data_IF_924724473075
#
_entry.id   IF_924724473075
#
_cell.length_a   1.000
_cell.length_b   1.000
_cell.length_c   1.000
_cell.angle_alpha   90.00
_cell.angle_beta   90.00
_cell.angle_gamma   90.00
#
_symmetry.space_group_name_H-M   'P 1'
#
loop_
_entity.id
_entity.type
_entity.pdbx_description
1 polymer ?
#
# COMPACT_ATOMS: atom_id res chain seq x y z
N UNK A 1 75.89 -11.88 -32.96
CA UNK A 1 74.60 -13.02 -32.20
C UNK A 1 73.83 -12.17 -31.46
N UNK A 2 72.57 -11.06 -31.95
CA UNK A 2 71.87 -11.02 -31.17
C UNK A 2 70.40 -11.13 -31.43
N UNK A 3 69.82 -11.58 -30.23
CA UNK A 3 68.50 -12.69 -29.92
C UNK A 3 67.36 -11.85 -30.43
N UNK A 4 66.64 -11.86 -30.97
CA UNK A 4 65.22 -11.20 -31.40
C UNK A 4 63.96 -11.90 -30.33
N UNK A 5 63.32 -11.46 -29.29
CA UNK A 5 62.21 -12.26 -28.11
C UNK A 5 61.31 -11.83 -28.86
N UNK A 6 60.60 -12.83 -29.54
CA UNK A 6 58.77 -12.97 -29.93
C UNK A 6 58.25 -13.20 -28.81
N UNK A 7 57.39 -12.14 -27.98
CA UNK A 7 56.31 -12.57 -27.13
C UNK A 7 55.24 -13.21 -28.00
N UNK A 8 54.71 -13.98 -27.71
CA UNK A 8 53.43 -14.52 -28.14
C UNK A 8 52.50 -14.09 -27.33
N UNK A 9 51.06 -13.25 -27.39
CA UNK A 9 50.21 -13.03 -26.76
C UNK A 9 49.41 -13.97 -26.95
N UNK A 10 48.90 -14.76 -25.79
CA UNK A 10 48.02 -15.61 -25.87
C UNK A 10 46.81 -14.78 -25.53
N UNK A 11 45.81 -14.66 -26.34
CA UNK A 11 44.23 -14.10 -26.04
C UNK A 11 43.64 -15.35 -25.27
N UNK A 12 43.06 -15.15 -23.61
CA UNK A 12 42.61 -16.09 -22.98
C UNK A 12 41.41 -15.48 -23.49
N UNK A 13 40.25 -16.04 -23.77
CA UNK A 13 38.93 -15.76 -24.21
C UNK A 13 38.23 -16.15 -22.75
N UNK A 14 38.04 -15.22 -22.33
CA UNK A 14 37.00 -15.55 -20.95
C UNK A 14 35.29 -15.65 -21.11
N UNK A 15 34.97 -16.67 -20.93
CA UNK A 15 33.40 -16.73 -21.21
C UNK A 15 33.19 -16.32 -19.93
N UNK A 16 32.51 -14.92 -19.91
CA UNK A 16 31.19 -14.54 -19.49
C UNK A 16 30.09 -15.02 -19.30
N UNK A 17 29.92 -16.33 -18.63
CA UNK A 17 28.72 -16.73 -18.35
C UNK A 17 27.95 -16.19 -17.74
N UNK A 18 26.54 -14.93 -17.96
CA UNK A 18 25.97 -14.50 -17.45
C UNK A 18 25.04 -15.29 -16.37
N UNK A 19 25.29 -14.96 -15.29
CA UNK A 19 25.21 -15.44 -13.92
C UNK A 19 23.07 -14.47 -14.20
N UNK A 20 22.21 -15.67 -14.28
CA UNK A 20 20.94 -14.87 -14.35
C UNK A 20 20.80 -14.63 -12.73
N UNK A 21 20.56 -13.23 -12.38
CA UNK A 21 20.14 -13.18 -10.91
C UNK A 21 19.19 -13.39 -11.15
N UNK A 22 18.82 -14.58 -10.21
CA UNK A 22 17.59 -15.02 -9.57
C UNK A 22 17.02 -13.93 -8.99
N UNK A 23 15.38 -13.51 -9.42
CA UNK A 23 14.37 -12.03 -8.22
C UNK A 23 14.75 -12.54 -7.02
N UNK A 24 15.41 -11.20 -6.37
CA UNK A 24 15.31 -10.83 -5.19
C UNK A 24 13.83 -10.95 -4.68
N UNK A 25 13.16 -12.04 -4.48
CA UNK A 25 11.73 -12.61 -3.03
C UNK A 25 12.11 -13.88 -2.82
N UNK A 26 12.62 -14.16 -1.98
CA UNK A 26 12.89 -15.08 -1.12
C UNK A 26 11.83 -15.07 -0.55
N UNK A 27 9.89 -15.65 -0.78
CA UNK A 27 9.27 -15.39 0.08
C UNK A 27 9.52 -16.11 1.12
N UNK A 28 9.67 -15.12 2.46
CA UNK A 28 10.37 -15.93 3.46
C UNK A 28 9.32 -16.77 4.00
N UNK A 29 9.32 -18.46 3.85
CA UNK A 29 8.62 -19.07 4.45
C UNK A 29 7.37 -18.71 5.78
N UNK A 30 6.31 -18.77 5.31
CA UNK A 30 5.62 -18.08 6.72
C UNK A 30 5.61 -19.20 7.76
N UNK A 31 5.22 -18.69 8.71
CA UNK A 31 4.83 -19.46 10.41
C UNK A 31 3.24 -19.57 10.06
N UNK A 32 3.28 -20.83 10.83
CA UNK A 32 1.48 -20.94 10.73
C UNK A 32 0.49 -19.58 11.05
N UNK A 33 -0.62 -19.44 10.72
CA UNK A 33 -1.50 -18.54 11.01
C UNK A 33 -1.28 -18.27 12.93
N UNK A 34 -1.56 -16.85 13.17
CA UNK A 34 -1.78 -16.97 14.40
C UNK A 34 -3.45 -17.17 15.25
N UNK A 35 -3.72 -17.60 16.21
CA UNK A 35 -4.94 -18.82 16.28
C UNK A 35 -5.96 -17.62 17.01
N UNK A 36 -6.67 -17.41 15.85
CA UNK A 36 -7.69 -15.82 16.15
C UNK A 36 -9.03 -16.80 15.59
N UNK A 37 -9.50 -17.01 16.17
CA UNK A 37 -10.92 -18.07 15.66
C UNK A 37 -11.90 -17.43 14.49
N UNK A 38 -12.14 -16.04 14.84
CA UNK A 38 -12.79 -15.60 13.69
C UNK A 38 -12.06 -15.26 12.23
N UNK A 39 -10.86 -15.60 12.53
CA UNK A 39 -10.42 -15.02 11.36
C UNK A 39 -9.98 -15.87 10.00
N UNK A 40 -10.70 -17.65 10.54
CA UNK A 40 -11.01 -18.68 10.27
C UNK A 40 -11.85 -18.42 9.25
N UNK A 41 -11.46 -18.81 7.81
CA UNK A 41 -12.59 -19.10 6.87
C UNK A 41 -12.25 -19.45 5.36
N UNK A 42 -13.42 -20.62 4.64
CA UNK A 42 -12.71 -21.44 3.60
C UNK A 42 -13.30 -20.84 2.64
N UNK A 43 -15.27 -20.84 2.96
CA UNK A 43 -16.13 -20.09 2.16
C UNK A 43 -16.24 -18.49 2.67
N UNK A 44 -16.42 -17.85 1.43
CA UNK A 44 -17.49 -16.21 2.22
C UNK A 44 -18.77 -16.42 2.89
N UNK A 45 -19.21 -17.08 3.00
CA UNK A 45 -20.54 -17.26 4.53
C UNK A 45 -19.65 -17.26 5.22
N UNK A 46 -18.85 -18.14 5.67
CA UNK A 46 -17.97 -18.21 6.80
C UNK A 46 -17.18 -16.87 7.59
N UNK A 47 -17.03 -15.93 6.54
CA UNK A 47 -15.90 -14.45 6.57
C UNK A 47 -16.93 -14.23 7.84
N UNK A 48 -16.01 -13.74 8.72
CA UNK A 48 -16.48 -12.77 9.64
C UNK A 48 -15.55 -11.38 10.22
N UNK A 49 -15.42 -10.11 10.94
CA UNK A 49 -15.06 -9.88 11.25
C UNK A 49 -14.15 -10.26 12.14
N UNK A 50 -12.71 -9.45 12.46
CA UNK A 50 -11.78 -10.06 13.32
C UNK A 50 -11.07 -9.56 14.21
N UNK A 51 -10.17 -9.26 14.62
CA UNK A 51 -8.86 -8.84 15.54
C UNK A 51 -7.68 -9.36 15.05
N UNK A 52 -6.61 -9.07 14.45
CA UNK A 52 -5.56 -9.40 14.32
C UNK A 52 -4.81 -8.88 15.26
N UNK A 53 -3.89 -9.02 16.50
CA UNK A 53 -3.37 -8.92 17.42
C UNK A 53 -1.96 -8.67 16.59
N UNK A 54 -1.15 -7.69 17.23
CA UNK A 54 0.26 -7.68 16.66
C UNK A 54 1.30 -7.64 17.93
N UNK A 55 1.27 -8.97 17.99
CA UNK A 55 1.85 -10.05 19.16
C UNK A 55 3.18 -8.99 18.91
N UNK A 56 3.13 -9.12 20.95
CA UNK A 56 4.48 -8.33 22.15
C UNK A 56 4.14 -6.73 22.03
N UNK A 57 2.93 -6.59 21.50
CA UNK A 57 2.27 -4.77 21.52
C UNK A 57 1.11 -4.96 22.21
N UNK A 58 0.01 -3.92 22.71
CA UNK A 58 -1.02 -3.73 22.76
C UNK A 58 -2.15 -3.72 21.26
N UNK A 59 -1.35 -3.49 20.47
CA UNK A 59 -2.00 -3.16 19.08
C UNK A 59 -2.45 -4.14 18.57
N UNK A 60 -3.87 -3.90 17.41
CA UNK A 60 -4.52 -4.68 16.45
C UNK A 60 -4.95 -4.02 15.93
N UNK A 61 -5.10 -5.08 14.44
CA UNK A 61 -5.68 -4.34 13.31
C UNK A 61 -7.28 -4.92 13.73
N UNK A 62 -8.40 -4.23 13.50
CA UNK A 62 -9.56 -4.17 13.09
C UNK A 62 -10.09 -4.88 11.87
N UNK A 63 -10.19 -6.12 10.97
CA UNK A 63 -10.96 -6.77 10.02
C UNK A 63 -11.99 -6.74 9.84
N UNK A 64 -12.62 -6.45 8.50
CA UNK A 64 -13.71 -6.35 8.26
C UNK A 64 -14.41 -7.14 7.13
N UNK A 65 -14.87 -8.02 6.66
CA UNK A 65 -15.33 -9.02 5.78
C UNK A 65 -16.10 -8.32 4.55
N UNK A 66 -15.35 -7.97 3.48
CA UNK A 66 -16.02 -7.72 2.34
C UNK A 66 -16.58 -8.60 0.96
N UNK A 67 -17.56 -9.17 0.93
CA UNK A 67 -18.07 -10.02 0.11
C UNK A 67 -17.97 -9.87 -1.33
N UNK A 68 -17.51 -10.70 -2.14
CA UNK A 68 -17.35 -10.35 -3.45
C UNK A 68 -18.34 -10.06 -4.13
N UNK A 69 -18.37 -9.52 -5.30
CA UNK A 69 -19.41 -9.38 -6.02
C UNK A 69 -19.09 -7.81 -7.29
N UNK A 70 -19.89 -8.29 -8.33
CA UNK A 70 -19.89 -6.85 -9.37
C UNK A 70 -20.06 -5.42 -8.79
N UNK A 71 -19.53 -4.58 -9.78
CA UNK A 71 -20.22 -3.15 -9.60
C UNK A 71 -19.37 -2.38 -10.63
N UNK A 72 -20.23 -1.17 -10.89
CA UNK A 72 -19.68 -0.37 -11.82
C UNK A 72 -18.52 0.50 -11.70
N UNK A 73 -17.57 0.15 -11.53
CA UNK A 73 -16.13 1.24 -11.08
C UNK A 73 -15.85 2.55 -11.82
N UNK A 74 -15.80 3.76 -11.49
CA UNK A 74 -15.99 5.11 -12.20
C UNK A 74 -16.88 5.68 -12.26
N UNK A 75 -16.87 7.00 -12.38
CA UNK A 75 -17.92 8.09 -12.31
C UNK A 75 -19.02 8.26 -13.83
N UNK A 76 -20.23 8.33 -13.20
CA UNK A 76 -21.05 8.53 -14.53
C UNK A 76 -20.63 10.31 -14.95
N UNK A 77 -20.75 10.38 -16.34
CA UNK A 77 -20.21 11.62 -17.01
C UNK A 77 -20.97 12.85 -16.87
N UNK A 78 -22.35 12.81 -15.92
CA UNK A 78 -22.93 13.58 -15.43
C UNK A 78 -22.55 13.93 -13.77
N UNK A 79 -21.66 13.57 -13.35
CA UNK A 79 -21.27 13.42 -11.75
C UNK A 79 -20.37 14.82 -11.88
N UNK A 80 -20.97 15.72 -10.88
CA UNK A 80 -20.04 16.83 -10.64
C UNK A 80 -18.36 16.62 -10.03
N UNK A 81 -17.98 17.61 -10.66
CA UNK A 81 -16.60 17.82 -10.39
C UNK A 81 -15.60 16.62 -11.03
N UNK A 82 -16.47 15.68 -12.01
CA UNK A 82 -15.21 14.23 -12.24
C UNK A 82 -14.34 14.77 -13.03
N UNK A 83 -13.26 14.17 -12.92
CA UNK A 83 -11.69 14.14 -13.71
C UNK A 83 -11.92 13.17 -15.03
N UNK A 84 -11.57 13.46 -16.21
CA UNK A 84 -11.53 12.73 -17.39
C UNK A 84 -11.41 10.84 -17.53
N UNK A 85 -10.02 11.04 -16.60
CA UNK A 85 -9.81 9.30 -16.38
C UNK A 85 -10.58 8.31 -15.28
N UNK A 86 -11.73 8.95 -14.69
CA UNK A 86 -12.59 8.34 -13.87
C UNK A 86 -13.66 7.53 -14.73
N UNK A 87 -13.24 7.42 -16.24
CA UNK A 87 -13.91 6.34 -17.11
C UNK A 87 -13.45 5.90 -18.27
N UNK A 88 -14.61 5.73 -19.19
CA UNK A 88 -15.84 5.44 -19.22
C UNK A 88 -15.91 4.70 -17.69
N UNK A 89 -17.19 4.72 -16.90
CA UNK A 89 -18.02 3.40 -16.33
C UNK A 89 -17.74 2.25 -17.20
N UNK A 90 -17.62 1.22 -16.60
CA UNK A 90 -17.26 -0.42 -17.07
C UNK A 90 -17.67 -1.15 -15.85
N UNK A 91 -18.10 -1.91 -16.04
CA UNK A 91 -18.38 -3.53 -14.79
C UNK A 91 -17.17 -4.21 -13.86
N UNK A 92 -16.74 -4.72 -12.98
CA UNK A 92 -15.67 -5.27 -12.92
C UNK A 92 -16.05 -6.32 -12.05
N UNK A 93 -15.37 -7.14 -11.79
CA UNK A 93 -15.98 -8.37 -10.24
C UNK A 93 -14.80 -8.06 -9.60
N UNK A 94 -15.06 -8.03 -7.88
CA UNK A 94 -14.01 -8.14 -7.43
C UNK A 94 -14.68 -9.96 -6.45
N UNK A 95 -13.40 -10.36 -6.14
CA UNK A 95 -13.43 -11.51 -5.26
C UNK A 95 -13.58 -11.36 -3.70
N UNK A 96 -14.24 -12.19 -2.81
CA UNK A 96 -14.24 -12.22 -1.33
C UNK A 96 -12.69 -11.79 -0.42
N UNK A 97 -13.05 -10.28 0.19
CA UNK A 97 -11.60 -10.77 1.15
C UNK A 97 -12.04 -9.49 2.19
N UNK A 98 -11.05 -9.89 3.15
CA UNK A 98 -10.54 -8.63 4.53
C UNK A 98 -10.03 -7.46 4.38
N UNK A 99 -10.65 -6.27 4.50
CA UNK A 99 -10.07 -4.90 4.71
C UNK A 99 -10.00 -4.24 6.01
N UNK A 100 -8.84 -3.69 6.79
CA UNK A 100 -8.28 -3.29 7.91
C UNK A 100 -9.85 -1.78 8.10
N UNK A 101 -10.44 -1.98 8.80
CA UNK A 101 -11.54 -1.01 9.38
C UNK A 101 -11.27 0.34 9.10
N UNK A 102 -9.53 0.91 9.73
CA UNK A 102 -9.48 2.15 9.72
C UNK A 102 -8.18 1.93 8.57
N UNK A 103 -7.47 3.41 8.21
CA UNK A 103 -6.07 3.25 7.73
C UNK A 103 -5.01 2.95 8.74
N UNK A 104 -3.70 2.40 8.48
CA UNK A 104 -2.90 1.82 9.17
C UNK A 104 -2.50 3.23 9.79
N UNK A 105 -2.70 2.91 11.31
CA UNK A 105 -2.05 4.05 12.46
C UNK A 105 -0.83 4.18 12.12
N UNK A 106 0.44 5.18 12.91
CA UNK A 106 1.22 4.96 13.48
C UNK A 106 1.44 4.01 14.67
N UNK A 107 0.79 3.96 15.98
CA UNK A 107 0.67 3.09 16.54
C UNK A 107 0.79 1.35 15.88
N UNK A 108 0.58 0.93 14.90
CA UNK A 108 0.68 0.18 14.22
C UNK A 108 1.69 -0.30 13.18
N UNK A 109 1.65 1.00 12.30
CA UNK A 109 3.24 1.18 11.32
C UNK A 109 4.97 1.07 12.35
N UNK A 110 4.60 1.51 13.13
CA UNK A 110 6.21 1.24 13.87
C UNK A 110 6.66 0.37 15.03
N UNK A 111 4.79 -0.68 14.93
CA UNK A 111 5.73 -2.05 15.15
C UNK A 111 6.78 -2.42 14.64
N UNK A 112 6.77 -2.34 13.09
CA UNK A 112 7.59 -2.96 12.24
C UNK A 112 8.37 -1.51 12.04
N UNK A 113 8.23 -0.61 11.90
CA UNK A 113 9.02 0.37 11.06
C UNK A 113 10.34 0.88 12.39
N UNK A 114 9.42 0.99 13.41
CA UNK A 114 10.69 1.04 14.89
C UNK A 114 10.93 0.11 15.43
N UNK A 115 10.00 -0.81 15.83
CA UNK A 115 10.85 -2.30 16.13
C UNK A 115 10.08 -2.31 17.50
N UNK A 116 9.11 -1.55 17.47
CA UNK A 116 8.26 -1.00 18.98
C UNK A 116 8.18 -3.01 19.31
N UNK A 117 7.70 -4.13 18.72
CA UNK A 117 7.58 -5.54 18.92
C UNK A 117 8.65 -5.89 19.82
N UNK A 118 9.78 -5.71 18.71
CA UNK A 118 10.94 -6.04 19.67
C UNK A 118 11.97 -5.02 21.04
N UNK A 119 12.04 -4.58 20.94
CA UNK A 119 12.12 -3.35 21.90
C UNK A 119 11.36 -3.82 22.95
N UNK A 120 10.03 -4.17 23.05
CA UNK A 120 9.05 -4.16 24.21
C UNK A 120 9.44 -5.80 24.55
N UNK A 121 10.05 -7.00 23.18
CA UNK A 121 10.62 -7.80 24.01
C UNK A 121 11.67 -8.09 24.85
N UNK A 122 12.14 -7.22 24.36
CA UNK A 122 13.66 -6.75 25.06
C UNK A 122 13.62 -6.40 26.37
N UNK A 123 12.73 -5.42 26.53
CA UNK A 123 12.34 -4.76 28.01
C UNK A 123 11.43 -5.46 28.65
N UNK A 124 10.98 -6.71 28.22
CA UNK A 124 9.99 -7.48 29.19
C UNK A 124 11.12 -9.14 29.65
N UNK A 125 12.23 -9.11 29.06
CA UNK A 125 12.58 -10.08 28.75
C UNK A 125 12.29 -11.42 28.02
N UNK A 126 11.32 -11.33 27.14
CA UNK A 126 10.77 -12.56 26.49
C UNK A 126 11.58 -13.03 25.49
N UNK A 127 11.98 -14.11 25.06
CA UNK A 127 12.54 -14.70 24.39
C UNK A 127 11.85 -14.35 22.79
N UNK A 128 13.03 -14.36 22.08
CA UNK A 128 12.50 -14.60 20.66
C UNK A 128 11.68 -15.78 19.87
N UNK A 129 10.66 -15.83 19.50
CA UNK A 129 10.06 -17.04 18.79
C UNK A 129 10.97 -17.51 17.11
N UNK A 130 10.49 -18.04 16.57
CA UNK A 130 10.66 -19.20 15.29
C UNK A 130 10.25 -17.82 14.09
N UNK A 131 9.02 -17.36 14.92
CA UNK A 131 7.78 -16.20 14.05
C UNK A 131 8.53 -14.53 13.94
N UNK A 132 8.66 -14.68 15.29
CA UNK A 132 9.97 -13.04 15.59
C UNK A 132 11.11 -13.33 14.28
N UNK A 133 11.75 -14.24 14.48
CA UNK A 133 13.05 -14.45 13.51
C UNK A 133 12.53 -13.93 12.19
N UNK A 134 12.00 -14.49 11.55
CA UNK A 134 11.15 -14.74 10.34
C UNK A 134 10.41 -13.01 10.26
N UNK A 135 9.59 -12.52 10.87
CA UNK A 135 9.39 -11.27 10.76
C UNK A 135 10.61 -10.11 10.69
N UNK A 136 11.26 -10.32 11.61
CA UNK A 136 13.00 -9.94 11.58
C UNK A 136 13.51 -9.52 10.33
N UNK A 137 13.81 -10.74 9.43
CA UNK A 137 14.03 -11.22 8.28
C UNK A 137 13.74 -9.91 6.90
N UNK A 138 12.46 -9.01 7.46
CA UNK A 138 11.62 -8.48 6.43
C UNK A 138 12.36 -6.65 6.63
N UNK A 139 12.90 -6.64 5.07
CA UNK A 139 13.05 -5.18 5.08
C UNK A 139 12.68 -4.47 5.68
N UNK A 140 12.90 -2.93 6.40
CA UNK A 140 12.65 -2.07 6.92
C UNK A 140 12.76 -0.01 6.55
N UNK A 141 12.34 0.53 7.15
CA UNK A 141 12.53 1.55 6.83
C UNK A 141 13.94 1.83 7.49
N UNK A 142 15.10 2.82 7.01
CA UNK A 142 15.60 3.16 7.35
C UNK A 142 15.77 4.42 8.29
N UNK A 143 16.00 4.74 9.44
CA UNK A 143 15.98 5.84 10.74
C UNK A 143 15.79 7.16 9.52
N UNK A 144 14.18 8.00 9.83
CA UNK A 144 13.86 9.10 8.51
C UNK A 144 15.06 10.36 9.39
N UNK A 145 15.00 10.98 8.21
CA UNK A 145 16.10 12.18 9.04
C UNK A 145 15.04 13.44 9.69
N UNK A 146 13.98 13.35 9.18
CA UNK A 146 13.04 14.30 10.34
C UNK A 146 11.56 13.25 10.83
N UNK A 147 11.26 13.87 11.62
CA UNK A 147 9.77 13.19 12.23
C UNK A 147 8.73 13.09 11.27
N UNK A 148 8.34 11.80 10.63
CA UNK A 148 7.42 11.49 9.31
C UNK A 148 6.58 12.33 9.86
N UNK A 149 5.38 12.21 11.04
CA UNK A 149 4.36 12.30 11.52
C UNK A 149 4.30 14.51 11.43
N UNK A 150 5.39 14.82 10.78
CA UNK A 150 5.46 16.50 10.98
C UNK A 150 4.73 17.20 11.85
N UNK A 151 4.91 16.49 13.54
CA UNK A 151 4.26 17.23 14.49
C UNK A 151 2.32 17.52 14.44
N UNK A 152 2.09 16.74 13.54
CA UNK A 152 0.27 16.23 13.57
C UNK A 152 -0.23 15.20 14.46
N UNK A 153 0.55 14.39 14.85
CA UNK A 153 0.60 13.48 15.70
C UNK A 153 0.57 12.09 15.15
N UNK A 154 0.58 11.22 16.69
CA UNK A 154 1.12 9.64 16.21
C UNK A 154 -0.54 8.57 16.81
N UNK A 155 -0.90 9.12 17.66
CA UNK A 155 -1.84 8.41 18.85
C UNK A 155 -3.00 7.87 17.99
N UNK A 156 -3.66 6.90 17.48
CA UNK A 156 -4.37 6.34 16.73
C UNK A 156 -4.63 7.44 15.42
N UNK A 157 -3.48 7.74 15.23
CA UNK A 157 -3.93 8.87 13.69
C UNK A 157 -3.19 8.16 12.60
N UNK A 158 -3.60 8.46 11.24
CA UNK A 158 -3.10 6.94 10.06
C UNK A 158 -1.50 7.93 9.93
N UNK A 159 -0.64 6.62 9.89
CA UNK A 159 0.90 6.91 9.23
C UNK A 159 0.54 7.39 7.82
N UNK A 160 1.73 8.36 7.88
CA UNK A 160 1.74 9.09 6.43
C UNK A 160 3.21 9.05 5.70
N UNK A 161 3.69 9.74 5.12
CA UNK A 161 4.74 10.05 4.08
C UNK A 161 5.53 9.22 4.01
N UNK A 162 5.61 7.84 3.64
CA UNK A 162 5.78 6.40 3.37
C UNK A 162 5.52 6.47 1.83
N UNK A 163 6.54 5.47 1.16
CA UNK A 163 6.34 5.52 0.04
C UNK A 163 5.13 4.18 -0.39
N UNK A 164 4.84 3.95 -1.47
CA UNK A 164 3.56 2.81 -1.72
C UNK A 164 4.94 1.18 -1.66
N UNK A 165 6.31 1.68 -2.36
CA UNK A 165 6.83 0.31 -1.64
C UNK A 165 7.02 0.17 0.09
N UNK A 166 6.94 1.18 1.23
CA UNK A 166 7.22 1.20 2.36
C UNK A 166 5.85 0.35 2.96
N UNK A 167 4.72 0.84 2.73
CA UNK A 167 3.44 0.16 2.79
C UNK A 167 3.46 -1.24 2.06
N UNK A 168 3.74 -1.37 1.24
CA UNK A 168 3.90 -2.99 0.61
C UNK A 168 4.68 -3.51 1.95
N UNK A 169 6.24 -3.27 1.50
CA UNK A 169 6.98 -4.15 2.99
C UNK A 169 6.50 -3.91 3.86
N UNK A 170 5.43 -3.03 4.70
CA UNK A 170 4.72 -3.42 5.80
C UNK A 170 3.50 -4.87 5.96
N UNK A 171 3.06 -4.63 4.44
CA UNK A 171 2.19 -6.01 4.32
C UNK A 171 2.79 -7.24 4.40
N UNK A 172 4.12 -7.11 3.70
CA UNK A 172 4.66 -8.75 3.68
C UNK A 172 5.37 -8.68 5.27
N UNK A 173 5.63 -8.09 5.86
CA UNK A 173 6.24 -8.08 7.34
C UNK A 173 4.92 -8.50 8.28
N UNK A 174 3.64 -7.91 7.78
CA UNK A 174 2.46 -7.82 8.30
C UNK A 174 1.83 -9.89 8.32
N UNK A 175 2.50 -10.00 7.04
CA UNK A 175 2.14 -11.33 6.77
C UNK A 175 3.20 -12.66 7.67
N UNK A 176 4.54 -11.91 7.46
CA UNK A 176 5.54 -12.60 8.25
C UNK A 176 5.30 -12.83 9.70
N UNK A 177 4.83 -11.94 10.70
CA UNK A 177 4.04 -11.88 11.90
C UNK A 177 3.14 -12.56 12.15
N UNK A 178 1.88 -12.47 11.21
CA UNK A 178 0.66 -13.00 12.04
C UNK A 178 0.73 -14.43 10.94
N UNK A 179 1.60 -14.97 9.92
CA UNK A 179 1.19 -16.16 9.48
C UNK A 179 0.10 -16.49 8.35
N UNK A 180 -0.60 -14.48 8.05
CA UNK A 180 -1.20 -15.13 7.11
C UNK A 180 -0.83 -14.18 5.67
N UNK A 181 -1.74 -14.07 4.60
CA UNK A 181 -1.19 -13.02 3.72
C UNK A 181 -2.21 -11.20 3.36
N UNK A 182 -1.26 -10.74 4.01
CA UNK A 182 -1.71 -9.20 4.24
C UNK A 182 -1.07 -8.48 2.51
N UNK A 183 -1.66 -7.82 2.05
CA UNK A 183 -0.96 -6.64 0.61
C UNK A 183 -2.17 -5.22 0.58
N UNK A 184 -1.69 -4.64 0.13
CA UNK A 184 -2.31 -3.09 -0.26
C UNK A 184 -3.42 -3.82 -1.21
N UNK A 185 -4.78 -3.06 -0.83
CA UNK A 185 -6.19 -2.95 -1.66
C UNK A 185 -5.77 -3.19 -3.01
N UNK A 186 -5.96 -3.92 -4.55
CA UNK A 186 -5.54 -3.24 -5.51
C UNK A 186 -6.82 -1.59 -5.82
N UNK A 187 -6.74 -0.78 -6.84
CA UNK A 187 -7.89 0.43 -7.16
C UNK A 187 -9.32 -0.13 -7.17
N UNK A 188 -9.45 -1.01 -7.70
CA UNK A 188 -10.65 -1.52 -7.77
C UNK A 188 -11.89 -2.34 -6.53
N UNK A 189 -10.68 -2.70 -5.70
CA UNK A 189 -10.98 -3.20 -4.42
C UNK A 189 -10.82 -2.01 -3.19
N UNK A 190 -10.58 -1.09 -3.86
CA UNK A 190 -10.52 -0.03 -2.56
C UNK A 190 -12.19 0.57 -3.16
N UNK A 191 -12.03 1.08 -4.77
CA UNK A 191 -13.45 1.99 -5.11
C UNK A 191 -14.63 0.90 -4.07
N UNK A 192 -14.50 -0.49 -4.72
CA UNK A 192 -15.76 -1.32 -4.43
C UNK A 192 -16.17 -1.55 -3.10
N UNK A 193 -15.25 -1.49 -1.66
CA UNK A 193 -15.26 -0.78 -0.68
C UNK A 193 -15.60 0.60 -0.32
N UNK A 194 -15.20 1.51 -0.39
CA UNK A 194 -15.58 2.86 -0.22
C UNK A 194 -16.87 2.86 -0.58
N UNK A 195 -17.55 2.70 -1.76
CA UNK A 195 -19.05 2.55 -2.54
C UNK A 195 -20.00 1.83 -1.54
N UNK A 196 -19.41 0.80 -0.90
CA UNK A 196 -19.94 -0.35 -0.36
C UNK A 196 -21.23 -0.40 -1.01
N UNK A 197 -21.55 -0.60 -2.04
CA UNK A 197 -23.01 -0.96 -2.96
C UNK A 197 -23.80 0.17 -3.49
N UNK A 198 -23.24 1.46 -2.68
CA UNK A 198 -23.60 2.97 -3.53
C UNK A 198 -22.99 3.46 -5.17
N UNK A 199 -23.94 3.87 -5.57
CA UNK A 199 -23.58 3.78 -7.17
C UNK A 199 -23.23 5.94 -6.91
N UNK A 200 -23.46 6.25 -5.82
CA UNK A 200 -22.87 8.11 -5.47
C UNK A 200 -21.80 8.25 -5.80
N UNK A 201 -21.59 10.10 -5.42
CA UNK A 201 -20.24 10.44 -5.58
C UNK A 201 -19.67 10.10 -4.27
N UNK A 202 -20.29 10.28 -2.97
CA UNK A 202 -19.52 9.80 -1.97
C UNK A 202 -20.42 8.47 -1.30
N UNK A 203 -20.20 7.11 -0.72
CA UNK A 203 -20.64 6.27 -0.02
C UNK A 203 -21.87 6.94 0.81
N UNK A 204 -22.24 7.71 1.26
CA UNK A 204 -23.69 8.23 1.82
C UNK A 204 -24.30 9.15 0.84
N UNK A 205 -24.24 9.20 -0.70
CA UNK A 205 -25.45 10.10 -1.00
C UNK A 205 -24.12 10.82 -2.09
N UNK A 206 -25.06 12.13 -2.99
CA UNK A 206 -24.13 13.05 -3.09
C UNK A 206 -24.52 14.18 -2.93
N UNK A 207 -25.16 14.72 -1.20
CA UNK A 207 -25.31 15.52 -0.77
C UNK A 207 -23.84 15.97 -0.13
N UNK A 208 -22.96 16.70 -0.60
CA UNK A 208 -21.91 17.55 0.29
C UNK A 208 -21.89 17.70 1.32
N UNK A 209 -23.18 18.78 2.09
CA UNK A 209 -23.44 19.20 3.07
C UNK A 209 -23.24 18.13 4.24
N UNK A 210 -23.53 16.98 3.82
CA UNK A 210 -23.38 15.40 4.91
C UNK A 210 -21.88 15.53 5.11
N UNK A 211 -20.99 15.72 4.33
CA UNK A 211 -19.53 14.94 4.37
C UNK A 211 -18.66 15.68 4.99
N UNK A 212 -18.92 16.02 6.22
CA UNK A 212 -18.42 16.85 7.75
C UNK A 212 -18.49 15.63 8.46
N UNK A 213 -20.03 14.86 8.25
CA UNK A 213 -20.51 13.92 9.28
C UNK A 213 -19.30 12.26 9.04
N UNK A 214 -19.22 12.31 7.76
CA UNK A 214 -18.27 11.20 7.22
C UNK A 214 -16.86 11.01 7.09
N UNK A 215 -15.94 12.55 6.94
CA UNK A 215 -15.09 13.20 6.57
C UNK A 215 -14.37 13.69 7.44
N UNK A 216 -12.59 13.64 7.05
CA UNK A 216 -11.51 14.94 7.84
C UNK A 216 -11.64 15.17 6.29
N UNK A 217 -11.34 16.98 6.35
CA UNK A 217 -11.57 17.61 4.99
C UNK A 217 -10.89 19.21 5.22
N UNK A 218 -10.42 19.81 3.88
CA UNK A 218 -9.54 20.93 4.30
C UNK A 218 -10.48 21.59 5.32
N UNK A 219 -11.79 21.74 5.18
CA UNK A 219 -12.80 23.16 5.97
C UNK A 219 -13.10 22.50 7.52
N UNK A 220 -12.70 21.09 7.87
CA UNK A 220 -13.34 20.75 9.45
C UNK A 220 -11.28 19.90 9.88
N UNK A 221 -10.45 19.84 9.20
CA UNK A 221 -9.84 19.00 9.79
C UNK A 221 -8.39 19.67 10.78
N UNK A 222 -8.70 21.44 11.20
CA UNK A 222 -7.62 22.13 11.65
C UNK A 222 -6.88 21.86 11.25
N UNK A 223 -5.91 21.90 9.96
CA UNK A 223 -5.06 21.95 8.80
C UNK A 223 -4.18 20.65 9.37
N UNK A 224 -4.65 19.64 9.77
CA UNK A 224 -4.06 17.99 10.11
C UNK A 224 -4.58 17.02 9.75
N UNK A 225 -4.16 15.73 10.02
CA UNK A 225 -4.99 14.42 10.01
C UNK A 225 -5.36 14.17 11.05
N UNK A 226 -6.44 13.51 11.32
CA UNK A 226 -7.46 13.28 12.70
C UNK A 226 -6.66 12.13 12.95
N UNK A 227 -7.17 11.11 14.69
CA UNK A 227 -7.34 9.73 14.87
C UNK A 227 -8.46 9.59 14.03
N UNK A 228 -8.08 7.99 13.33
CA UNK A 228 -9.08 7.11 12.82
C UNK A 228 -10.71 6.98 13.12
N UNK A 229 -11.37 6.87 12.78
CA UNK A 229 -12.29 6.61 13.09
C UNK A 229 -13.51 7.24 13.82
N UNK A 230 -13.36 8.32 13.60
CA UNK A 230 -14.23 9.54 14.58
C UNK A 230 -14.71 10.19 13.83
N UNK A 231 -15.02 10.03 12.26
CA UNK A 231 -16.49 9.95 11.73
C UNK A 231 -17.47 8.85 11.76
N UNK A 232 -18.13 8.82 10.79
CA UNK A 232 -19.25 7.70 10.71
C UNK A 232 -18.74 6.92 9.33
N UNK A 233 -18.60 5.62 9.60
CA UNK A 233 -18.60 4.88 8.55
C UNK A 233 -19.11 4.61 7.15
N UNK A 234 -18.76 4.34 5.87
CA UNK A 234 -19.97 3.70 4.98
C UNK A 234 -20.43 2.72 5.24
N UNK A 235 -21.75 2.45 4.36
CA UNK A 235 -22.44 1.10 4.45
C UNK A 235 -21.90 -0.34 4.83
N UNK A 236 -20.78 -0.58 4.69
CA UNK A 236 -19.57 -1.77 5.45
C UNK A 236 -18.98 -1.85 6.42
N UNK A 237 -18.90 -0.14 7.39
CA UNK A 237 -18.40 -0.23 8.42
C UNK A 237 -16.93 0.30 8.31
N UNK A 238 -16.52 0.55 7.36
CA UNK A 238 -15.02 1.42 7.01
C UNK A 238 -15.01 2.49 7.28
N UNK A 239 -14.09 2.74 8.00
CA UNK A 239 -14.21 4.66 8.10
C UNK A 239 -12.74 5.47 7.13
N UNK A 240 -13.47 6.79 7.20
CA UNK A 240 -12.23 7.23 6.55
C UNK A 240 -12.18 6.92 5.11
N UNK A 241 -12.70 6.11 4.66
CA UNK A 241 -13.05 6.40 3.01
C UNK A 241 -13.31 7.66 2.47
N UNK A 242 -12.99 8.87 2.68
CA UNK A 242 -13.60 9.95 2.29
C UNK A 242 -12.76 11.16 2.64
N UNK A 243 -11.27 11.07 2.84
CA UNK A 243 -10.88 12.04 3.92
C UNK A 243 -9.93 11.46 4.82
N UNK A 244 -9.27 12.23 5.67
CA UNK A 244 -8.25 12.23 6.50
C UNK A 244 -7.05 12.00 5.67
N UNK A 245 -6.77 10.73 5.29
CA UNK A 245 -5.98 10.66 4.15
C UNK A 245 -6.06 9.58 3.35
N UNK A 246 -5.11 10.00 1.81
CA UNK A 246 -5.33 9.70 0.84
C UNK A 246 -4.81 7.85 0.93
N UNK A 247 -4.70 7.11 0.19
CA UNK A 247 -4.19 5.90 0.51
C UNK A 247 -3.49 4.81 -0.48
N UNK A 248 -2.46 4.72 -0.60
CA UNK A 248 -1.93 3.62 -1.35
C UNK A 248 -2.50 2.59 -1.35
N UNK A 249 -3.02 2.16 -3.14
CA UNK A 249 -3.43 1.10 -3.60
C UNK A 249 -2.27 0.44 -4.38
N UNK A 250 -2.01 -0.99 -4.46
CA UNK A 250 -1.65 -1.83 -5.10
C UNK A 250 -0.79 -1.49 -6.41
N UNK A 251 -2.08 -0.55 -7.35
CA UNK A 251 -2.00 -0.40 -8.75
C UNK A 251 -0.92 0.86 -9.27
N UNK A 252 -0.28 0.96 -10.21
CA UNK A 252 0.18 1.96 -11.12
C UNK A 252 -0.96 2.85 -11.84
N UNK A 253 -0.60 3.74 -11.09
CA UNK A 253 -1.71 4.92 -11.74
C UNK A 253 -1.52 5.13 -13.58
N UNK A 254 -2.49 4.92 -13.96
CA UNK A 254 -2.71 5.31 -15.53
C UNK A 254 -4.08 6.02 -15.85
N UNK A 255 -4.04 6.72 -16.22
CA UNK A 255 -4.91 7.66 -16.98
C UNK A 255 -6.16 7.35 -17.75
N UNK A 256 -5.58 6.53 -18.67
CA UNK A 256 -6.21 5.56 -19.95
C UNK A 256 -6.48 4.19 -19.66
N UNK A 257 -6.25 3.51 -18.78
CA UNK A 257 -6.83 2.14 -17.92
C UNK A 257 -8.07 2.20 -18.34
N UNK A 258 -9.18 3.31 -17.87
CA UNK A 258 -10.46 2.70 -17.85
C UNK A 258 -11.45 2.97 -19.18
N UNK A 259 -10.32 3.66 -20.22
CA UNK A 259 -10.48 3.82 -21.59
C UNK A 259 -10.24 2.22 -22.34
N UNK A 260 -9.74 1.97 -21.68
CA UNK A 260 -8.69 0.68 -22.44
C UNK A 260 -9.57 -0.38 -22.23
N UNK A 261 -10.22 -0.46 -20.84
CA UNK A 261 -10.73 -1.61 -20.47
C UNK A 261 -12.34 -2.01 -21.44
N UNK A 262 -12.24 -3.18 -21.99
CA UNK A 262 -13.49 -3.77 -23.03
C UNK A 262 -14.09 -4.60 -22.96
N UNK A 263 -13.67 -5.38 -21.42
CA UNK A 263 -14.18 -6.74 -20.95
C UNK A 263 -14.32 -7.11 -19.51
N UNK A 264 -15.08 -7.50 -18.66
CA UNK A 264 -15.39 -8.18 -17.73
C UNK A 264 -14.10 -8.54 -17.10
N UNK A 265 -13.72 -7.74 -16.01
CA UNK A 265 -12.32 -7.99 -15.28
C UNK A 265 -12.64 -8.68 -14.21
N UNK A 266 -12.16 -9.47 -13.58
CA UNK A 266 -12.13 -10.38 -12.42
C UNK A 266 -11.05 -9.51 -11.66
N UNK A 267 -10.97 -9.37 -10.36
CA UNK A 267 -9.78 -8.68 -10.10
C UNK A 267 -9.14 -7.41 -10.49
N UNK A 268 -9.47 -6.92 -11.27
CA UNK A 268 -8.16 -5.86 -12.32
C UNK A 268 -7.51 -5.52 -11.01
N UNK A 269 -6.24 -5.69 -11.76
CA UNK A 269 -4.79 -5.17 -11.38
C UNK A 269 -3.97 -4.44 -12.31
N UNK A 270 -3.53 -2.72 -12.35
CA UNK A 270 -2.69 -2.48 -12.86
C UNK A 270 -1.27 -2.62 -12.49
N UNK A 271 -0.15 -3.56 -13.08
CA UNK A 271 0.59 -3.81 -12.19
C UNK A 271 1.67 -3.07 -12.43
N UNK A 272 1.79 -2.52 -11.28
CA UNK A 272 2.92 -1.31 -11.07
C UNK A 272 4.49 -1.71 -11.54
N UNK A 273 5.05 -0.77 -12.87
CA UNK A 273 6.62 -1.25 -13.57
C UNK A 273 7.23 -0.09 -13.80
N UNK A 274 6.74 0.72 -13.26
CA UNK A 274 7.64 2.29 -13.01
C UNK A 274 7.31 2.62 -11.74
N UNK A 275 8.26 3.72 -11.30
CA UNK A 275 8.77 4.15 -9.79
C UNK A 275 7.28 4.93 -9.77
N UNK A 276 6.65 5.51 -11.15
CA UNK A 276 5.77 6.48 -10.61
C UNK A 276 5.06 6.28 -12.01
N UNK A 277 3.36 7.33 -11.70
CA UNK A 277 3.17 7.40 -11.06
C UNK A 277 2.56 6.46 -10.02
N UNK A 278 2.33 6.05 -9.10
CA UNK A 278 1.24 5.00 -8.02
C UNK A 278 0.11 5.75 -7.86
N UNK A 279 -1.15 5.13 -7.65
CA UNK A 279 -2.48 5.05 -7.53
C UNK A 279 -2.79 5.44 -5.96
N UNK A 280 -3.27 6.32 -5.91
CA UNK A 280 -3.55 6.55 -4.52
C UNK A 280 -4.99 6.97 -4.58
N UNK A 281 -5.71 6.85 -3.42
CA UNK A 281 -7.19 6.86 -3.08
C UNK A 281 -7.66 7.57 -2.28
N UNK A 282 -9.01 8.33 -1.78
CA UNK A 282 -10.02 8.70 -0.99
C UNK A 282 -9.81 10.49 -0.62
N UNK A 283 -8.62 10.92 -1.47
CA UNK A 283 -8.37 12.36 -0.46
C UNK A 283 -8.39 12.31 1.06
N UNK A 284 -7.65 13.75 0.84
CA UNK A 284 -6.63 14.36 2.39
C UNK A 284 -7.45 15.04 3.35
N UNK A 285 -7.05 14.97 4.26
CA UNK A 285 -7.38 16.45 5.13
C UNK A 285 -6.77 17.70 4.79
N UNK A 286 -6.17 17.61 3.94
CA UNK A 286 -5.85 19.19 3.21
C UNK A 286 -6.87 19.42 1.60
N UNK A 287 -7.70 18.44 1.35
CA UNK A 287 -8.48 18.60 0.01
C UNK A 287 -10.00 19.03 -0.13
N UNK A 288 -10.27 19.43 -0.88
CA UNK A 288 -11.85 20.08 -1.05
C UNK A 288 -13.00 18.81 -1.15
N UNK A 289 -14.13 19.24 -1.12
CA UNK A 289 -14.92 18.10 -1.18
C UNK A 289 -14.74 17.24 -2.64
N UNK A 290 -14.56 17.65 -3.70
CA UNK A 290 -14.42 17.62 -5.40
C UNK A 290 -13.07 15.76 -4.92
N UNK A 291 -12.07 15.85 -4.45
CA UNK A 291 -11.10 15.31 -3.89
C UNK A 291 -11.27 13.74 -3.34
N UNK A 292 -12.90 13.83 -2.43
CA UNK A 292 -13.25 12.65 -1.80
C UNK A 292 -14.16 12.24 -2.19
N UNK A 293 -14.11 12.38 -3.52
CA UNK A 293 -15.50 11.37 -4.19
C UNK A 293 -14.82 9.50 -4.52
N UNK A 294 -15.73 9.28 -4.40
CA UNK A 294 -15.48 7.85 -3.72
C UNK A 294 -14.61 6.94 -5.39
N UNK A 295 -14.82 8.09 -6.47
CA UNK A 295 -14.44 7.73 -8.17
C UNK A 295 -13.01 8.39 -8.07
N UNK A 296 -12.67 9.25 -7.29
CA UNK A 296 -11.30 10.24 -7.42
C UNK A 296 -10.06 9.18 -7.80
N UNK A 297 -8.91 9.35 -8.75
CA UNK A 297 -7.95 8.76 -8.98
C UNK A 297 -7.29 9.45 -9.02
N UNK A 298 -5.65 9.61 -8.02
CA UNK A 298 -4.66 10.31 -7.83
C UNK A 298 -3.33 9.14 -7.92
N UNK A 299 -2.01 10.19 -9.04
CA UNK A 299 -1.06 9.44 -9.13
C UNK A 299 0.08 10.20 -8.19
N UNK A 300 0.82 9.62 -8.14
CA UNK A 300 2.25 9.73 -6.94
C UNK A 300 3.00 10.44 -8.10
N UNK A 301 3.35 11.72 -7.54
CA UNK A 301 4.35 12.31 -8.50
C UNK A 301 5.69 12.32 -7.70
N UNK A 302 7.05 13.49 -8.59
CA UNK A 302 8.59 13.06 -7.41
C UNK A 302 8.67 14.05 -6.60
N UNK A 303 7.50 15.31 -6.78
CA UNK A 303 7.52 16.25 -5.67
C UNK A 303 7.58 15.83 -4.84
N UNK A 304 6.83 14.95 -4.02
CA UNK A 304 6.31 14.31 -3.13
C UNK A 304 7.42 13.52 -2.04
N UNK A 305 9.14 13.46 -2.50
CA UNK A 305 10.30 13.21 -2.30
C UNK A 305 11.05 14.39 -1.93
N UNK A 306 10.54 16.11 -2.42
CA UNK A 306 11.65 17.18 -3.28
C UNK A 306 12.11 17.86 -1.94
N UNK A 307 11.73 17.62 -0.57
CA UNK A 307 12.66 17.92 0.57
C UNK A 307 13.48 16.91 1.50
N UNK A 308 13.57 15.73 0.50
CA UNK A 308 14.47 14.55 1.38
C UNK A 308 15.52 15.10 0.58
N UNK A 309 16.58 15.18 1.87
CA UNK A 309 18.20 15.81 1.83
C UNK A 309 19.11 14.61 1.62
N UNK A 310 18.48 13.39 1.65
CA UNK A 310 19.68 12.15 0.88
C UNK A 310 19.80 12.25 -0.48
N UNK A 311 21.05 11.72 -0.64
CA UNK A 311 21.85 10.88 -1.91
C UNK A 311 22.19 9.93 -2.08
N UNK A 312 21.35 8.81 -2.76
CA UNK A 312 20.18 8.84 -3.19
C UNK A 312 18.80 9.60 -2.54
N UNK A 313 18.03 9.64 -2.59
CA UNK A 313 16.84 10.04 -1.99
C UNK A 313 16.08 8.48 -1.63
N UNK A 314 15.50 8.22 -0.39
CA UNK A 314 14.93 7.33 0.28
C UNK A 314 13.69 6.73 -0.68
N UNK A 315 14.23 5.13 -0.52
CA UNK A 315 12.60 4.30 -1.49
C UNK A 315 11.57 4.44 -0.27
N UNK A 316 11.95 4.52 1.14
CA UNK A 316 10.78 4.40 2.17
C UNK A 316 10.00 5.96 2.37
N UNK A 317 10.63 6.78 1.98
CA UNK A 317 9.81 8.29 2.68
C UNK A 317 9.43 9.13 1.32
N UNK A 318 8.02 9.56 1.24
CA UNK A 318 7.59 11.09 0.79
C UNK A 318 7.61 11.99 1.47
N UNK A 319 8.55 12.85 2.11
CA UNK A 319 8.46 13.79 2.75
C UNK A 319 7.50 14.72 2.90
N UNK A 320 6.67 14.87 1.30
CA UNK A 320 6.05 15.87 1.07
C UNK A 320 4.43 15.16 1.08
N UNK A 321 4.60 13.81 1.54
CA UNK A 321 3.54 13.45 0.88
C UNK A 321 2.71 13.14 2.34
N UNK A 322 2.40 14.61 2.86
CA UNK A 322 1.87 14.70 4.22
C UNK A 322 -0.02 14.36 4.60
N UNK A 323 -0.57 14.02 3.23
CA UNK A 323 -1.85 13.83 3.06
C UNK A 323 -1.91 11.91 2.80
N UNK A 324 -1.02 11.29 2.96
CA UNK A 324 -1.10 9.90 2.18
C UNK A 324 -0.38 8.70 3.06
N UNK A 325 -1.50 8.11 3.29
CA UNK A 325 -1.17 6.53 3.99
C UNK A 325 -1.75 5.51 3.29
N UNK A 326 -2.01 4.43 3.91
CA UNK A 326 -2.38 3.33 3.30
C UNK A 326 -3.91 2.65 4.54
N UNK A 327 -4.30 1.70 3.72
CA UNK A 327 -4.79 -0.12 4.65
C UNK A 327 -4.64 -1.09 3.62
N UNK A 328 -4.80 -2.22 4.48
CA UNK A 328 -4.02 -3.11 4.52
C UNK A 328 -5.30 -4.36 3.94
N UNK A 329 -5.30 -5.29 3.08
CA UNK A 329 -6.55 -6.19 2.49
C UNK A 329 -5.64 -7.29 2.42
N UNK A 330 -6.77 -9.27 3.23
CA UNK A 330 -6.38 -10.19 2.90
C UNK A 330 -7.71 -10.23 2.49
N UNK A 331 -7.05 -11.58 0.86
CA UNK A 331 -8.53 -12.13 0.51
C UNK A 331 -8.61 -13.53 1.27
N UNK A 332 -9.54 -13.80 0.90
CA UNK A 332 -10.30 -14.98 1.06
C UNK A 332 -9.31 -15.99 0.75
N UNK A 333 -8.99 -16.44 -0.45
CA UNK A 333 -8.10 -17.41 -1.41
C UNK A 333 -7.03 -16.37 -1.32
N UNK A 334 -6.10 -17.79 -0.92
CA UNK A 334 -4.86 -16.48 -1.01
C UNK A 334 -3.90 -16.79 -2.49
N UNK A 335 -3.76 -15.95 -3.28
CA UNK A 335 -3.60 -16.17 -4.59
C UNK A 335 -1.87 -17.03 -4.46
N UNK A 336 -2.20 -18.02 -5.87
CA UNK A 336 -0.48 -18.80 -5.89
C UNK A 336 0.73 -17.97 -6.13
N UNK A 337 1.51 -19.09 -5.60
CA UNK A 337 3.10 -18.43 -5.69
C UNK A 337 3.30 -17.84 -6.97
N UNK A 338 2.56 -18.42 -8.20
CA UNK A 338 3.05 -17.65 -9.96
C UNK A 338 2.06 -16.67 -9.84
N UNK A 339 0.90 -16.10 -9.37
CA UNK A 339 0.27 -15.18 -8.90
C UNK A 339 1.30 -13.68 -8.82
N UNK A 340 1.22 -14.27 -7.21
CA UNK A 340 1.96 -13.87 -6.49
C UNK A 340 3.30 -12.95 -7.46
N UNK A 341 4.21 -13.60 -7.69
CA UNK A 341 5.27 -13.59 -8.41
C UNK A 341 4.88 -12.59 -9.75
N UNK A 342 3.67 -12.61 -10.40
CA UNK A 342 3.53 -11.91 -11.82
C UNK A 342 3.15 -10.51 -11.30
N UNK A 343 1.93 -10.45 -10.27
CA UNK A 343 1.13 -9.86 -10.10
C UNK A 343 1.63 -8.30 -8.77
N UNK A 344 2.02 -8.93 -7.92
CA UNK A 344 2.47 -8.82 -6.34
C UNK A 344 3.97 -8.14 -6.20
N UNK A 345 4.43 -9.36 -6.37
CA UNK A 345 6.09 -9.32 -6.35
C UNK A 345 7.35 -8.60 -7.21
N UNK A 346 6.56 -8.01 -8.40
CA UNK A 346 7.04 -7.57 -9.83
C UNK A 346 7.23 -6.37 -9.30
N UNK A 347 7.26 -4.79 -8.04
CA UNK A 347 7.12 -3.62 -8.51
C UNK A 347 8.00 -2.47 -8.50
N UNK A 348 8.98 -3.15 -8.40
CA UNK A 348 10.56 -2.26 -7.72
C UNK A 348 11.02 -1.79 -9.26
N UNK A 349 11.31 -0.89 -9.64
CA UNK A 349 12.79 -0.04 -10.36
C UNK A 349 13.93 -0.53 -9.43
N UNK A 350 14.98 -1.44 -10.52
CA UNK A 350 16.23 -1.59 -9.65
C UNK A 350 16.55 0.04 -8.99
N UNK A 351 16.89 0.15 -7.56
CA UNK A 351 17.96 1.54 -7.03
C UNK A 351 19.10 0.84 -8.22
N UNK A 352 18.92 1.92 -9.41
CA UNK A 352 20.19 2.04 -10.24
C UNK A 352 20.96 3.53 -9.82
N UNK A 353 22.17 3.41 -9.11
CA UNK A 353 23.25 4.42 -8.48
C UNK A 353 23.09 5.43 -10.08
N UNK A 354 22.95 6.25 -9.96
CA UNK A 354 23.69 7.16 -11.16
C UNK A 354 24.79 6.69 -11.72
N UNK A 355 24.77 6.32 -12.91
CA UNK A 355 26.24 5.93 -13.57
C UNK A 355 27.12 7.58 -13.81
N UNK A 356 28.48 7.23 -13.52
CA UNK A 356 29.15 8.46 -12.91
C UNK A 356 29.44 8.66 -14.57
N UNK A 357 28.48 9.95 -15.09
CA UNK A 357 28.27 9.93 -16.22
C UNK A 357 27.87 11.71 -16.62
N UNK A 358 28.00 12.30 -15.84
CA UNK A 358 28.72 13.96 -16.25
C UNK A 358 30.26 13.72 -16.94
N UNK A 359 29.78 13.83 -18.19
CA UNK A 359 30.94 14.15 -19.33
C UNK A 359 31.01 15.32 -19.35
N UNK A 360 32.04 16.13 -19.23
CA UNK A 360 32.58 17.54 -18.76
C UNK A 360 32.98 17.51 -20.59
N UNK A 361 31.69 18.33 -21.10
CA UNK A 361 32.06 19.37 -22.28
C UNK A 361 31.96 20.43 -22.07
#
# INVERSE_FOLDING_TARGET
MSRICCVFFRAVLVTVTAVSAAPVSAQVARPEPLKVADALATTEAEMKPYTEPLEHTTFKLEMVPIRGGRFVIGSPASEADRAEDEGPQHEVQISPFWMSKFEITWNQYEVWGDRVDSLRRAAYNKPATPRDKVADSVTRPTPPYTDMSFGMGRENNPAICMTQHSARMYCVWLSAKTGRYYRLPTEAEWEYACRAGTTTAWSFGDDAAKLGDYAWYEANSDGKYQPVGKKQPNPWGLYDMHGNVAEWVLDQYAADTYAARKELLVDPLVVPLTEYPRAVRGGGWDDTPNMLRSAVREGSNLDWKQQDPQIPQSIWYFTDALGVGFRVVRPLTEPSDEEKAAKWDKSEPPQKDPEEGVSVE
#
